data_IF_683885042096
#
_entry.id   IF_683885042096
#
_cell.length_a   1.000
_cell.length_b   1.000
_cell.length_c   1.000
_cell.angle_alpha   90.00
_cell.angle_beta   90.00
_cell.angle_gamma   90.00
#
_symmetry.space_group_name_H-M   'P 1'
#
loop_
_entity.id
_entity.type
_entity.pdbx_description
1 polymer ?
#
# COMPACT_ATOMS: atom_id res chain seq x y z
N UNK A 1 -15.95 -17.22 -12.99
CA UNK A 1 -16.12 -18.48 -11.99
C UNK A 1 -15.24 -19.44 -11.52
N UNK A 2 -14.37 -19.68 -12.52
CA UNK A 2 -12.96 -20.25 -12.42
C UNK A 2 -11.76 -19.58 -12.71
N UNK A 3 -11.54 -18.65 -12.51
CA UNK A 3 -10.11 -18.14 -12.13
C UNK A 3 -9.07 -18.19 -11.55
N UNK A 4 -9.37 -19.33 -10.52
CA UNK A 4 -8.48 -19.49 -9.79
C UNK A 4 -8.24 -21.37 -9.10
N UNK A 5 -8.86 -21.93 -9.93
CA UNK A 5 -9.20 -23.12 -10.68
C UNK A 5 -9.85 -24.00 -9.40
N UNK A 6 -10.65 -25.41 -9.07
CA UNK A 6 -11.30 -26.49 -9.23
C UNK A 6 -10.60 -26.55 -6.94
N UNK A 7 -9.79 -26.45 -7.13
CA UNK A 7 -8.64 -26.17 -5.47
C UNK A 7 -8.94 -25.21 -4.84
N UNK A 8 -9.86 -24.22 -5.45
CA UNK A 8 -9.99 -22.47 -4.76
C UNK A 8 -11.06 -22.27 -4.91
N UNK A 9 -12.52 -23.42 -5.01
CA UNK A 9 -13.75 -23.22 -4.71
C UNK A 9 -14.26 -22.90 -3.21
N UNK A 10 -14.45 -21.72 -3.01
CA UNK A 10 -15.16 -21.11 -1.90
C UNK A 10 -13.99 -20.81 -1.00
N UNK A 11 -12.87 -20.42 -1.77
CA UNK A 11 -11.94 -19.73 -1.23
C UNK A 11 -12.20 -17.85 -1.76
N UNK A 12 -12.34 -17.06 0.07
CA UNK A 12 -12.34 -15.81 -0.85
C UNK A 12 -11.14 -15.47 -1.02
N UNK A 13 -11.19 -14.23 -2.59
CA UNK A 13 -10.03 -13.59 -3.28
C UNK A 13 -10.55 -12.40 -3.23
N UNK A 14 -8.73 -11.82 -3.18
CA UNK A 14 -8.88 -9.72 -2.79
C UNK A 14 -8.63 -9.72 -4.37
N UNK A 15 -9.34 -8.54 -4.63
CA UNK A 15 -10.07 -8.33 -6.30
C UNK A 15 -9.67 -6.29 -5.76
N UNK A 16 -8.59 -5.99 -6.25
CA UNK A 16 -7.99 -4.25 -6.21
C UNK A 16 -8.41 -3.91 -7.15
N UNK A 17 -9.28 -4.56 -8.48
CA UNK A 17 -10.10 -3.91 -9.25
C UNK A 17 -11.35 -3.01 -9.17
N UNK A 18 -12.07 -4.14 -7.88
CA UNK A 18 -12.98 -3.61 -7.57
C UNK A 18 -12.85 -2.75 -6.04
N UNK A 19 -12.25 -2.99 -5.01
CA UNK A 19 -12.18 -2.41 -4.38
C UNK A 19 -10.13 -2.73 -3.20
N UNK A 20 -9.87 -1.73 -2.26
CA UNK A 20 -9.08 -2.10 -1.58
C UNK A 20 -9.19 -2.52 0.22
N UNK A 21 -8.26 -3.01 0.63
CA UNK A 21 -7.87 -2.98 2.25
C UNK A 21 -8.18 -1.98 2.97
N UNK A 22 -9.07 -1.59 3.94
CA UNK A 22 -9.63 -0.32 4.66
C UNK A 22 -8.48 -0.79 5.38
N UNK A 23 -7.91 0.29 5.86
CA UNK A 23 -6.80 0.05 6.96
C UNK A 23 -7.28 0.27 8.63
N UNK A 24 -8.38 0.59 8.72
CA UNK A 24 -9.51 0.21 10.32
C UNK A 24 -10.11 -0.39 10.41
N UNK A 25 -10.19 -1.86 9.36
CA UNK A 25 -11.22 -2.54 9.45
C UNK A 25 -10.56 -3.91 9.51
N UNK A 26 -10.69 -5.30 10.21
CA UNK A 26 -9.88 -6.63 10.33
C UNK A 26 -11.60 -7.30 10.25
N UNK A 27 -12.28 -7.56 9.65
CA UNK A 27 -13.36 -8.62 9.71
C UNK A 27 -13.04 -9.45 9.15
N UNK A 28 -12.54 -9.14 8.13
CA UNK A 28 -12.08 -10.51 6.93
C UNK A 28 -11.20 -11.58 8.36
N UNK A 29 -10.45 -10.87 8.80
CA UNK A 29 -9.33 -11.92 9.43
C UNK A 29 -10.19 -12.71 10.78
N UNK A 30 -11.74 -12.52 11.51
CA UNK A 30 -12.66 -12.67 12.13
C UNK A 30 -13.06 -14.32 12.02
N UNK A 31 -13.04 -13.75 10.45
CA UNK A 31 -14.32 -14.87 9.38
C UNK A 31 -13.81 -15.98 8.67
N UNK A 32 -12.53 -15.75 8.83
CA UNK A 32 -11.66 -16.55 7.80
C UNK A 32 -11.73 -17.92 7.63
N UNK A 33 -12.51 -18.96 7.08
CA UNK A 33 -12.71 -20.55 7.44
C UNK A 33 -11.69 -20.98 7.20
N UNK A 34 -10.68 -20.59 6.18
CA UNK A 34 -9.24 -21.61 5.26
C UNK A 34 -8.58 -21.43 6.54
N UNK A 35 -8.39 -20.57 7.60
CA UNK A 35 -7.13 -20.20 8.39
C UNK A 35 -5.57 -19.59 7.62
N UNK A 36 -6.08 -19.02 6.60
CA UNK A 36 -5.19 -17.94 6.04
C UNK A 36 -4.86 -16.92 6.57
N UNK A 37 -5.79 -16.01 7.34
CA UNK A 37 -5.78 -14.88 8.12
C UNK A 37 -5.88 -15.61 9.40
N UNK A 38 -4.98 -15.13 10.54
CA UNK A 38 -4.86 -15.24 12.07
C UNK A 38 -5.94 -13.61 12.54
N UNK A 39 -5.94 -14.56 13.26
CA UNK A 39 -7.33 -13.75 14.12
C UNK A 39 -6.55 -12.53 14.88
N UNK A 40 -6.45 -11.26 14.14
CA UNK A 40 -5.69 -9.98 14.67
C UNK A 40 -6.45 -9.07 15.12
N UNK A 41 -5.90 -8.39 16.20
CA UNK A 41 -6.78 -6.57 16.55
C UNK A 41 -6.53 -5.79 15.13
N UNK A 42 -7.39 -4.53 14.75
CA UNK A 42 -6.72 -3.47 14.47
C UNK A 42 -5.14 -2.56 14.11
N UNK A 43 -4.37 -3.24 15.83
CA UNK A 43 -3.59 -2.64 15.92
C UNK A 43 -2.76 -3.17 15.11
N UNK A 44 -3.05 -4.77 15.35
CA UNK A 44 -1.67 -5.95 14.93
C UNK A 44 -2.00 -5.60 13.38
N UNK A 45 -3.05 -5.33 12.83
CA UNK A 45 -3.39 -5.50 11.52
C UNK A 45 -1.99 -4.69 10.56
N UNK A 46 -2.02 -3.22 11.33
CA UNK A 46 -1.20 -2.04 11.02
C UNK A 46 0.27 -2.49 10.42
N UNK A 47 0.88 -3.78 10.95
CA UNK A 47 2.28 -4.67 11.08
C UNK A 47 1.78 -5.72 10.81
N UNK A 48 0.97 -6.02 10.23
CA UNK A 48 0.78 -7.33 9.33
C UNK A 48 1.00 -7.54 7.79
N UNK A 49 1.72 -8.14 7.35
CA UNK A 49 1.85 -8.03 5.97
C UNK A 49 0.85 -9.48 5.35
N UNK A 50 0.18 -9.29 4.53
CA UNK A 50 -0.56 -9.86 3.58
C UNK A 50 0.13 -9.77 2.08
N UNK A 51 0.53 -8.81 1.63
CA UNK A 51 0.87 -8.67 0.43
C UNK A 51 2.48 -7.46 0.09
N UNK A 52 2.91 -7.69 -1.05
CA UNK A 52 3.77 -6.88 -1.28
C UNK A 52 4.08 -6.27 -2.49
N UNK A 53 4.19 -5.02 -2.15
CA UNK A 53 3.78 -3.78 -3.54
C UNK A 53 4.85 -4.81 -4.56
N UNK A 54 4.10 -4.53 -6.24
CA UNK A 54 5.61 -4.38 -7.25
C UNK A 54 5.05 -3.29 -7.92
N UNK A 55 6.13 -2.47 -8.36
CA UNK A 55 6.18 -1.47 -9.68
C UNK A 55 6.70 -2.00 -10.71
N UNK A 56 5.82 -1.84 -11.66
CA UNK A 56 6.61 -1.57 -13.43
C UNK A 56 6.43 -0.37 -13.85
N UNK A 57 7.99 -0.27 -13.85
CA UNK A 57 8.37 1.35 -14.34
C UNK A 57 8.02 1.73 -15.66
N UNK A 58 7.99 0.42 -16.23
CA UNK A 58 7.51 0.80 -18.02
C UNK A 58 5.74 0.96 -18.43
N UNK A 59 5.29 0.83 -17.04
CA UNK A 59 4.08 1.17 -17.41
C UNK A 59 3.33 2.52 -16.49
N UNK A 60 4.35 2.76 -15.88
CA UNK A 60 4.08 3.72 -14.88
C UNK A 60 4.00 5.25 -15.83
N UNK A 61 2.97 5.53 -15.66
CA UNK A 61 2.86 7.13 -16.65
C UNK A 61 4.29 8.50 -15.99
N UNK A 62 4.89 8.27 -14.85
CA UNK A 62 5.85 9.42 -14.69
C UNK A 62 7.64 8.60 -14.85
N UNK A 63 7.63 7.43 -14.97
CA UNK A 63 8.18 7.25 -15.53
C UNK A 63 8.30 6.65 -17.02
N UNK A 64 7.44 6.15 -17.89
CA UNK A 64 7.09 6.16 -19.07
C UNK A 64 7.30 7.46 -19.76
N UNK A 65 6.14 8.26 -19.53
CA UNK A 65 5.54 9.63 -20.43
C UNK A 65 6.06 10.52 -19.50
N UNK A 66 6.84 10.43 -18.38
CA UNK A 66 7.45 11.72 -17.96
C UNK A 66 6.64 12.87 -17.69
N UNK A 67 5.26 12.79 -17.09
CA UNK A 67 4.31 13.12 -16.42
C UNK A 67 4.42 13.14 -15.01
N UNK A 68 3.86 13.88 -14.25
CA UNK A 68 3.67 14.36 -12.75
C UNK A 68 2.47 13.21 -12.63
N UNK A 69 2.62 12.23 -11.53
CA UNK A 69 1.53 11.67 -10.86
C UNK A 69 2.14 11.13 -9.72
N UNK A 70 1.10 11.44 -9.42
CA UNK A 70 1.62 10.88 -7.41
C UNK A 70 0.68 10.14 -6.77
N UNK A 71 -0.45 9.38 -7.03
CA UNK A 71 -1.87 9.66 -6.56
C UNK A 71 -1.40 7.89 -5.83
N UNK A 72 -0.86 7.25 -6.05
CA UNK A 72 -0.33 5.85 -5.42
C UNK A 72 0.46 6.34 -4.09
N UNK A 73 1.27 7.49 -4.51
CA UNK A 73 1.70 7.69 -2.60
C UNK A 73 1.04 8.53 -2.02
N UNK A 74 -0.03 9.24 -2.45
CA UNK A 74 -1.07 9.89 -1.76
C UNK A 74 -2.06 9.15 -0.80
N UNK A 75 -2.68 7.83 -1.48
CA UNK A 75 -3.81 6.86 -1.31
C UNK A 75 -2.70 5.78 -0.11
N UNK A 76 -1.18 5.90 -0.11
CA UNK A 76 -0.75 4.73 0.41
C UNK A 76 -0.21 5.19 2.19
N UNK A 77 -1.18 4.55 3.17
CA UNK A 77 -1.46 4.80 4.68
C UNK A 77 0.08 4.46 5.46
N UNK A 78 0.50 3.33 4.80
CA UNK A 78 1.86 3.31 5.05
C UNK A 78 2.93 4.21 4.59
N UNK A 79 3.14 4.62 3.44
CA UNK A 79 3.91 5.38 2.51
C UNK A 79 4.96 4.07 1.95
N UNK A 80 4.59 3.09 2.29
CA UNK A 80 5.49 2.15 1.38
C UNK A 80 5.73 2.46 -0.15
N UNK A 81 4.91 3.15 -0.56
CA UNK A 81 5.02 3.73 -1.92
C UNK A 81 5.46 5.30 -1.74
N UNK A 82 6.61 6.00 -2.06
CA UNK A 82 7.29 7.39 -1.72
C UNK A 82 7.58 8.18 -2.76
N UNK A 83 7.53 9.50 -2.96
CA UNK A 83 7.88 10.36 -4.21
C UNK A 83 9.43 10.41 -4.35
N UNK A 84 10.26 9.87 -5.20
CA UNK A 84 11.56 10.20 -5.69
C UNK A 84 11.45 11.32 -7.03
N UNK A 85 12.26 12.17 -7.13
CA UNK A 85 12.86 13.12 -8.02
C UNK A 85 13.39 12.34 -9.05
N UNK A 86 12.93 12.27 -10.24
CA UNK A 86 13.31 11.74 -11.52
C UNK A 86 13.24 12.38 -12.81
N UNK A 87 14.56 12.90 -13.03
CA UNK A 87 14.17 14.45 -14.34
C UNK A 87 13.51 14.85 -14.09
N UNK A 88 13.60 15.86 -12.87
CA UNK A 88 12.66 16.78 -12.27
C UNK A 88 11.11 16.88 -12.23
N UNK A 89 10.74 15.23 -12.13
CA UNK A 89 9.72 14.88 -12.39
C UNK A 89 9.30 13.98 -10.95
N UNK A 90 8.05 13.95 -10.04
CA UNK A 90 7.91 13.23 -9.21
C UNK A 90 7.63 11.98 -9.44
N UNK A 91 8.09 10.98 -9.13
CA UNK A 91 8.28 9.32 -10.00
C UNK A 91 7.68 8.80 -8.62
N UNK A 92 6.94 7.86 -8.18
CA UNK A 92 6.42 6.75 -7.49
C UNK A 92 8.14 5.83 -7.39
N UNK A 93 8.18 5.58 -6.44
CA UNK A 93 9.56 3.99 -5.57
C UNK A 93 8.63 3.38 -4.42
N UNK A 94 9.05 2.46 -4.10
CA UNK A 94 8.86 1.09 -3.70
C UNK A 94 9.68 0.74 -2.27
N UNK A 95 8.93 0.64 -1.55
CA UNK A 95 9.72 -0.28 -0.17
C UNK A 95 8.53 -1.74 -0.08
N UNK A 96 8.81 -2.36 -0.26
CA UNK A 96 8.24 -3.63 0.22
C UNK A 96 7.82 -4.33 1.60
N UNK A 97 9.32 -3.53 1.84
CA UNK A 97 9.58 -4.43 3.20
C UNK A 97 8.10 -3.22 4.73
N UNK A 98 7.45 -2.64 3.73
CA UNK A 98 6.65 -2.02 5.09
C UNK A 98 5.02 -1.86 4.66
N UNK A 99 5.11 -2.63 3.29
CA UNK A 99 3.75 -2.78 2.90
C UNK A 99 3.38 -3.90 3.07
N UNK A 100 1.71 -3.75 3.60
CA UNK A 100 0.61 -3.75 4.27
C UNK A 100 0.14 -5.22 3.45
N UNK A 101 0.13 -4.69 2.00
CA UNK A 101 -0.62 -5.48 1.02
C UNK A 101 -1.62 -5.03 1.40
N UNK A 102 -2.37 -3.67 1.17
CA UNK A 102 -3.76 -2.95 1.27
C UNK A 102 -4.39 -2.93 -0.15
N UNK A 103 -3.60 -2.80 -1.29
CA UNK A 103 -3.72 -2.47 -2.67
C UNK A 103 -4.69 -1.33 -3.01
N UNK A 104 -4.40 -0.24 -2.09
CA UNK A 104 -5.06 1.20 -2.19
C UNK A 104 -4.05 1.66 -3.50
N UNK A 105 -2.71 1.24 -3.92
CA UNK A 105 -2.04 1.97 -4.82
C UNK A 105 -2.29 1.16 -6.22
N UNK A 106 -2.99 0.24 -6.51
CA UNK A 106 -3.11 -0.45 -6.98
C UNK A 106 -4.81 -0.40 -7.73
N UNK A 107 -5.59 -0.07 -7.11
CA UNK A 107 -6.77 0.84 -7.17
C UNK A 107 -6.94 1.76 -8.01
N UNK A 108 -6.00 2.78 -7.02
CA UNK A 108 -6.14 3.86 -7.61
C UNK A 108 -5.86 4.59 -9.28
N UNK A 109 -4.52 3.65 -9.60
CA UNK A 109 -3.65 3.26 -10.50
C UNK A 109 -4.66 3.63 -11.81
N UNK A 110 -4.21 4.98 -12.49
CA UNK A 110 -4.23 4.86 -14.15
C UNK A 110 -4.39 4.57 -15.00
N UNK A 111 -2.98 4.02 -15.14
CA UNK A 111 -2.00 3.63 -16.06
C UNK A 111 -3.12 2.80 -17.02
N UNK A 112 -2.70 2.45 -18.47
CA UNK A 112 -3.57 1.69 -19.17
C UNK A 112 -2.66 1.17 -20.17
N UNK A 113 -2.80 0.34 -20.96
CA UNK A 113 -3.51 -1.06 -20.89
C UNK A 113 -3.77 -2.08 -19.33
N UNK A 114 -2.15 -1.60 -18.91
CA UNK A 114 -1.55 -2.41 -17.51
C UNK A 114 -1.59 -1.53 -16.62
N UNK A 115 -2.43 -1.87 -15.29
CA UNK A 115 -1.74 -1.21 -14.08
C UNK A 115 -0.35 -0.84 -13.71
N UNK A 116 0.42 -0.11 -13.69
CA UNK A 116 1.88 0.27 -13.22
C UNK A 116 1.91 -0.51 -11.90
N UNK A 117 1.38 -0.51 -11.31
CA UNK A 117 1.37 -0.48 -9.56
C UNK A 117 0.76 -2.10 -9.31
N UNK A 118 0.75 -3.28 -8.46
CA UNK A 118 -0.19 -4.05 -8.21
C UNK A 118 0.57 -4.59 -7.08
N UNK A 119 -0.34 -5.24 -6.32
CA UNK A 119 -0.03 -5.93 -4.99
C UNK A 119 -0.15 -7.59 -5.18
N UNK A 120 0.83 -8.81 -4.76
CA UNK A 120 1.48 -9.62 -4.57
C UNK A 120 0.95 -10.32 -3.19
N UNK A 121 -0.38 -10.96 -2.83
CA UNK A 121 -0.49 -11.72 -2.26
C UNK A 121 0.82 -12.64 -1.19
N UNK A 122 1.32 -13.14 -0.32
CA UNK A 122 2.20 -13.92 0.52
C UNK A 122 1.31 -15.15 0.74
N UNK A 123 1.77 -16.47 0.96
CA UNK A 123 1.08 -17.56 1.56
C UNK A 123 0.82 -17.65 2.36
N UNK A 124 1.51 -16.59 3.41
CA UNK A 124 1.05 -16.62 4.96
C UNK A 124 1.45 -15.25 5.36
N UNK A 125 0.54 -14.75 6.33
CA UNK A 125 0.83 -13.54 6.84
C UNK A 125 2.38 -13.53 7.60
N UNK A 126 2.98 -12.65 7.06
CA UNK A 126 4.07 -11.62 7.82
C UNK A 126 4.53 -10.80 8.72
N UNK A 127 5.25 -10.37 9.26
CA UNK A 127 5.10 -8.45 9.83
C UNK A 127 5.92 -7.86 8.83
N UNK A 128 5.23 -6.64 8.99
CA UNK A 128 5.29 -5.96 8.42
C UNK A 128 6.58 -4.94 9.20
N UNK A 129 7.93 -4.01 8.42
CA UNK A 129 8.54 -3.25 9.13
C UNK A 129 7.43 -1.78 9.41
N UNK A 130 8.66 -1.10 10.76
CA UNK A 130 7.50 0.43 10.67
C UNK A 130 8.22 1.27 9.88
N UNK A 131 6.67 1.92 9.18
CA UNK A 131 6.86 2.30 8.37
C UNK A 131 7.23 4.18 8.95
N UNK A 132 7.25 4.23 10.20
CA UNK A 132 8.21 5.52 10.41
C UNK A 132 9.39 5.30 10.62
N UNK A 133 10.33 4.23 10.82
CA UNK A 133 11.45 3.78 10.83
C UNK A 133 12.17 3.32 9.60
N UNK A 134 11.51 3.27 8.14
CA UNK A 134 11.84 3.16 7.07
C UNK A 134 12.78 3.83 6.14
N UNK A 135 13.88 3.83 5.75
CA UNK A 135 14.90 4.40 4.94
C UNK A 135 14.24 4.71 3.90
N UNK A 136 13.96 6.03 3.63
CA UNK A 136 13.39 6.29 2.09
C UNK A 136 14.58 7.05 0.85
N UNK A 137 15.26 6.16 0.43
CA UNK A 137 16.23 7.04 -0.34
C UNK A 137 15.79 8.17 -1.38
N UNK A 138 16.28 9.10 -1.87
CA UNK A 138 15.88 10.18 -2.43
C UNK A 138 14.35 10.97 -2.22
N UNK A 139 13.75 10.58 -1.08
CA UNK A 139 12.59 11.05 -1.17
C UNK A 139 12.46 12.68 -0.60
N UNK A 140 11.77 13.31 -1.79
CA UNK A 140 11.81 14.90 -1.52
C UNK A 140 11.00 15.55 -0.60
N UNK A 141 11.91 15.58 0.40
CA UNK A 141 11.48 16.52 1.80
C UNK A 141 11.38 18.15 1.00
N UNK A 142 10.06 18.55 1.00
CA UNK A 142 9.65 19.89 1.25
C UNK A 142 10.22 20.04 2.70
N UNK A 143 11.76 20.60 3.07
CA UNK A 143 11.77 20.86 4.89
C UNK A 143 11.00 21.32 5.23
N UNK A 144 10.23 20.87 6.73
CA UNK A 144 9.24 21.76 6.91
C UNK A 144 10.22 23.27 7.67
N UNK A 145 9.17 24.28 6.92
CA UNK A 145 9.43 25.76 8.09
C UNK A 145 9.78 25.63 8.97
N UNK A 146 10.55 25.86 9.29
CA UNK A 146 10.84 25.95 11.21
C UNK A 146 9.76 26.90 11.55
N UNK A 147 9.03 26.88 12.02
CA UNK A 147 8.18 28.10 12.99
C UNK A 147 8.22 27.21 14.16
N UNK A 148 8.61 27.01 15.23
CA UNK A 148 8.62 26.39 16.67
C UNK A 148 7.24 27.22 17.43
N UNK A 149 5.94 26.60 17.29
CA UNK A 149 5.30 26.51 18.35
C UNK A 149 4.41 24.98 18.91
N UNK A 150 5.26 24.36 20.12
CA UNK A 150 4.99 23.86 20.63
C UNK A 150 3.14 24.09 21.16
N UNK A 151 2.12 23.32 20.57
CA UNK A 151 0.77 23.02 21.46
C UNK A 151 0.86 21.78 21.69
N UNK A 152 0.98 21.18 22.38
CA UNK A 152 0.19 21.26 23.80
C UNK A 152 -0.94 19.99 23.73
N UNK A 153 -1.43 18.85 24.14
CA UNK A 153 -2.09 17.78 23.38
C UNK A 153 -3.71 18.82 23.55
N UNK A 154 -4.73 18.05 22.81
CA UNK A 154 -6.29 18.35 22.61
C UNK A 154 -6.27 17.16 22.29
N UNK A 155 -7.49 16.51 22.52
CA UNK A 155 -8.21 15.71 21.92
C UNK A 155 -9.04 15.59 20.76
N UNK A 156 -8.82 15.25 19.94
CA UNK A 156 -9.18 15.23 18.42
C UNK A 156 -10.50 14.04 18.46
N UNK A 157 -11.72 14.83 17.79
CA UNK A 157 -12.94 13.95 18.03
C UNK A 157 -13.10 13.23 16.79
N UNK A 158 -12.71 12.45 16.46
CA UNK A 158 -12.95 11.36 15.05
C UNK A 158 -12.53 10.11 15.81
#
# INVERSE_FOLDING_TARGET
MAEFGVLKLMQPVMNYSASYCLYSCNECAKVCPAGALEHISIKEKKSVQLGRVNLIKENCISWSDHKPCTVCTEHCPTKAVYSVLNNGIAAPEIIPDICIGCGACEYVCPAVPHKAIFVDGLKKQGAAGDPVKAYRPGEWKIEPVKNEKKSSGGDFPF
#
